data_IF_041938675315
#
_entry.id   IF_041938675315
#
_cell.length_a   1.000
_cell.length_b   1.000
_cell.length_c   1.000
_cell.angle_alpha   90.00
_cell.angle_beta   90.00
_cell.angle_gamma   90.00
#
_symmetry.space_group_name_H-M   'P 1'
#
loop_
_entity.id
_entity.type
_entity.pdbx_description
1 polymer ?
#
# COMPACT_ATOMS: atom_id res chain seq x y z
N UNK A 1 -26.47 -39.51 -95.22
CA UNK A 1 -27.00 -40.78 -94.99
C UNK A 1 -26.38 -40.66 -93.72
N UNK A 2 -27.29 -40.62 -92.41
CA UNK A 2 -28.86 -41.08 -92.62
C UNK A 2 -28.99 -40.66 -91.23
N UNK A 3 -30.47 -40.26 -91.49
CA UNK A 3 -31.45 -40.02 -89.63
C UNK A 3 -31.35 -40.62 -88.50
N UNK A 4 -31.97 -40.54 -87.21
CA UNK A 4 -32.95 -39.56 -87.25
C UNK A 4 -32.95 -39.36 -85.97
N UNK A 5 -33.62 -38.20 -84.89
CA UNK A 5 -34.95 -38.32 -84.38
C UNK A 5 -34.51 -39.45 -82.79
N UNK A 6 -35.21 -39.19 -81.57
CA UNK A 6 -35.74 -38.00 -81.04
C UNK A 6 -36.50 -38.39 -79.80
N UNK A 7 -36.40 -38.38 -78.46
CA UNK A 7 -36.70 -38.53 -77.21
C UNK A 7 -36.38 -37.73 -75.87
N UNK A 8 -37.31 -36.53 -75.89
CA UNK A 8 -37.93 -35.80 -74.92
C UNK A 8 -37.94 -36.75 -73.68
N UNK A 9 -37.49 -35.72 -72.75
CA UNK A 9 -38.20 -35.66 -71.20
C UNK A 9 -37.59 -34.72 -70.73
N UNK A 10 -38.08 -33.65 -69.90
CA UNK A 10 -37.76 -32.80 -68.86
C UNK A 10 -36.91 -33.44 -67.82
N UNK A 11 -36.23 -32.58 -66.72
CA UNK A 11 -37.07 -32.10 -65.31
C UNK A 11 -35.79 -30.92 -65.07
N UNK A 12 -35.73 -30.25 -64.58
CA UNK A 12 -35.41 -29.30 -63.56
C UNK A 12 -34.21 -28.07 -63.82
N UNK A 13 -34.84 -27.27 -63.80
CA UNK A 13 -34.03 -26.01 -62.93
C UNK A 13 -32.83 -26.12 -62.23
N UNK A 14 -31.74 -26.06 -61.80
CA UNK A 14 -30.78 -25.50 -60.61
C UNK A 14 -30.34 -24.29 -61.52
N UNK A 15 -30.40 -22.88 -61.08
CA UNK A 15 -29.39 -21.77 -61.86
C UNK A 15 -28.73 -22.25 -60.41
N UNK A 16 -27.44 -22.12 -60.41
CA UNK A 16 -26.41 -22.10 -59.42
C UNK A 16 -25.99 -20.71 -59.45
N UNK A 17 -26.00 -19.95 -58.60
CA UNK A 17 -25.36 -18.37 -58.60
C UNK A 17 -23.99 -18.50 -58.31
N UNK A 18 -23.36 -17.82 -58.88
CA UNK A 18 -21.92 -17.29 -58.97
C UNK A 18 -21.84 -16.88 -57.41
N UNK A 19 -20.79 -17.23 -56.86
CA UNK A 19 -20.27 -17.19 -55.57
C UNK A 19 -19.68 -15.75 -55.82
N UNK A 20 -19.93 -14.91 -55.20
CA UNK A 20 -19.26 -13.44 -55.32
C UNK A 20 -17.94 -13.80 -53.81
N UNK A 21 -16.81 -13.53 -54.69
CA UNK A 21 -15.67 -12.52 -53.76
C UNK A 21 -16.04 -11.74 -53.13
N UNK A 22 -16.68 -12.11 -51.75
CA UNK A 22 -16.69 -10.94 -50.62
C UNK A 22 -15.29 -10.57 -49.77
N UNK A 23 -15.01 -9.69 -49.46
CA UNK A 23 -14.23 -9.43 -48.89
C UNK A 23 -13.82 -10.39 -47.10
N UNK A 24 -13.00 -11.62 -46.61
CA UNK A 24 -13.13 -12.02 -45.88
C UNK A 24 -13.71 -11.66 -44.78
N UNK A 25 -14.42 -11.43 -43.88
CA UNK A 25 -15.31 -11.50 -42.32
C UNK A 25 -13.67 -11.83 -41.56
N UNK A 26 -12.91 -11.31 -41.07
CA UNK A 26 -12.30 -11.40 -40.20
C UNK A 26 -12.79 -12.10 -38.84
N UNK A 27 -12.25 -13.23 -38.38
CA UNK A 27 -13.25 -13.24 -37.17
C UNK A 27 -12.47 -12.20 -36.31
N UNK A 28 -13.31 -11.27 -35.47
CA UNK A 28 -13.51 -10.75 -34.55
C UNK A 28 -12.93 -11.49 -33.85
N UNK A 29 -11.69 -11.88 -33.25
CA UNK A 29 -10.85 -11.99 -32.26
C UNK A 29 -11.38 -11.11 -31.09
N UNK A 30 -12.19 -11.06 -30.65
CA UNK A 30 -13.05 -10.47 -29.34
C UNK A 30 -11.66 -10.35 -28.46
N UNK A 31 -10.87 -8.96 -28.38
CA UNK A 31 -10.15 -8.84 -27.25
C UNK A 31 -10.20 -8.80 -26.29
N UNK A 32 -10.44 -10.23 -25.42
CA UNK A 32 -10.40 -9.84 -23.97
C UNK A 32 -8.74 -9.61 -23.71
N UNK A 33 -8.57 -8.74 -24.21
CA UNK A 33 -7.21 -8.05 -23.85
C UNK A 33 -7.95 -7.24 -21.86
N UNK A 34 -8.03 -7.72 -21.34
CA UNK A 34 -8.41 -7.55 -20.09
C UNK A 34 -7.77 -6.17 -19.52
N UNK A 35 -8.24 -4.98 -19.59
CA UNK A 35 -7.31 -3.99 -19.62
C UNK A 35 -6.61 -3.88 -18.45
N UNK A 36 -5.22 -3.88 -18.51
CA UNK A 36 -4.18 -3.47 -17.79
C UNK A 36 -4.08 -2.60 -16.43
N UNK A 37 -4.98 -1.46 -17.23
CA UNK A 37 -4.77 -0.20 -16.28
C UNK A 37 -5.91 -0.28 -14.83
N UNK A 38 -6.80 -1.36 -15.09
CA UNK A 38 -7.98 -1.44 -14.28
C UNK A 38 -7.30 -1.63 -12.47
N UNK A 39 -6.88 -2.99 -12.86
CA UNK A 39 -6.19 -3.95 -11.54
C UNK A 39 -5.02 -2.98 -10.81
N UNK A 40 -4.60 -2.01 -11.60
CA UNK A 40 -2.97 -0.95 -10.95
C UNK A 40 -4.38 -0.19 -10.21
N UNK A 41 -5.39 0.45 -10.14
CA UNK A 41 -5.44 1.97 -9.90
C UNK A 41 -6.54 0.90 -9.01
N UNK A 42 -7.08 -0.15 -8.96
CA UNK A 42 -7.77 -0.88 -8.19
C UNK A 42 -7.01 -1.04 -6.64
N UNK A 43 -5.18 -1.61 -6.71
CA UNK A 43 -4.24 -1.87 -5.53
C UNK A 43 -3.98 -0.47 -5.66
N UNK A 44 -4.09 0.67 -5.99
CA UNK A 44 -3.89 2.11 -5.20
C UNK A 44 -4.76 2.19 -4.23
N UNK A 45 -5.49 2.18 -4.96
CA UNK A 45 -7.32 2.55 -3.91
C UNK A 45 -7.72 1.39 -2.72
N UNK A 46 -6.93 0.21 -2.56
CA UNK A 46 -6.85 -0.48 -1.67
C UNK A 46 -5.51 0.04 -0.66
N UNK A 47 -4.40 0.16 -1.19
CA UNK A 47 -3.47 0.55 -0.47
C UNK A 47 -3.88 1.70 0.56
N UNK A 48 -4.56 3.01 -0.53
CA UNK A 48 -4.83 4.07 0.37
C UNK A 48 -6.03 4.03 1.35
N UNK A 49 -7.10 3.01 1.25
CA UNK A 49 -7.87 2.58 1.89
C UNK A 49 -7.43 2.14 3.21
N UNK A 50 -7.02 1.63 2.98
CA UNK A 50 -5.70 0.80 4.41
C UNK A 50 -4.93 1.56 5.31
N UNK A 51 -4.49 2.22 4.27
CA UNK A 51 -3.64 3.77 5.13
C UNK A 51 -4.67 4.75 5.45
N UNK A 52 -5.91 5.23 5.35
CA UNK A 52 -7.21 5.55 5.57
C UNK A 52 -7.42 5.41 7.02
N UNK A 53 -7.84 3.54 7.15
CA UNK A 53 -8.31 2.90 7.99
C UNK A 53 -6.95 2.86 9.37
N UNK A 54 -5.90 3.12 9.43
CA UNK A 54 -4.39 2.81 10.02
C UNK A 54 -4.36 4.11 10.31
N UNK A 55 -4.63 5.12 9.58
CA UNK A 55 -4.88 6.62 10.11
C UNK A 55 -6.36 6.75 11.36
N UNK A 56 -6.83 6.73 11.57
CA UNK A 56 -8.09 6.06 12.13
C UNK A 56 -7.80 5.24 13.49
N UNK A 57 -6.98 4.52 13.08
CA UNK A 57 -6.20 3.52 14.24
C UNK A 57 -5.83 4.30 15.47
N UNK A 58 -4.32 4.84 14.60
CA UNK A 58 -3.59 6.06 15.26
C UNK A 58 -4.16 7.27 16.20
N UNK A 59 -5.30 7.31 15.64
CA UNK A 59 -5.91 8.58 16.15
C UNK A 59 -6.99 8.04 17.60
N UNK A 60 -7.18 6.98 17.33
CA UNK A 60 -8.19 6.09 18.09
C UNK A 60 -7.16 5.28 19.45
N UNK A 61 -5.94 5.21 19.00
CA UNK A 61 -4.46 4.77 20.39
C UNK A 61 -4.20 5.84 20.92
N UNK A 62 -4.13 7.40 19.88
CA UNK A 62 -3.21 8.29 20.63
C UNK A 62 -4.52 8.84 21.87
N UNK A 63 -5.44 8.78 21.04
CA UNK A 63 -7.08 8.90 22.47
C UNK A 63 -6.70 8.23 23.96
N UNK A 64 -6.59 6.79 23.59
CA UNK A 64 -5.50 5.59 24.30
C UNK A 64 -5.18 6.09 25.27
N UNK A 65 -3.88 6.77 24.20
CA UNK A 65 -2.37 7.13 25.35
C UNK A 65 -2.52 8.01 26.30
N UNK A 66 -3.32 9.00 25.84
CA UNK A 66 -3.78 10.39 26.82
C UNK A 66 -4.91 10.19 27.68
N UNK A 67 -5.68 8.90 27.35
CA UNK A 67 -6.32 8.63 28.62
C UNK A 67 -5.45 8.06 29.82
N UNK A 68 -4.73 7.31 29.26
CA UNK A 68 -3.55 6.09 30.31
C UNK A 68 -2.91 7.05 30.71
N UNK A 69 -2.69 8.07 29.93
CA UNK A 69 -1.51 9.42 30.73
C UNK A 69 -2.18 9.97 32.17
N UNK A 70 -3.37 10.15 31.47
CA UNK A 70 -4.19 11.02 32.86
C UNK A 70 -4.63 10.56 34.14
N UNK A 71 -4.81 8.51 33.54
CA UNK A 71 -4.83 8.00 34.38
C UNK A 71 -4.57 7.65 35.79
N UNK A 72 -3.29 7.16 34.58
CA UNK A 72 -1.81 7.14 35.66
C UNK A 72 -1.44 7.55 36.53
N UNK A 73 -1.39 8.89 36.19
CA UNK A 73 -0.58 10.31 36.42
C UNK A 73 -1.77 10.53 37.54
N UNK A 74 -3.16 10.35 37.67
CA UNK A 74 -3.94 10.82 38.71
C UNK A 74 -3.69 9.38 39.96
N UNK A 75 -3.41 8.38 39.34
CA UNK A 75 -3.31 7.05 40.84
C UNK A 75 -1.92 7.59 41.24
N UNK A 76 -0.58 8.23 40.37
CA UNK A 76 0.48 8.22 40.93
C UNK A 76 0.61 9.53 42.17
N UNK A 77 -0.48 10.61 41.96
CA UNK A 77 -0.80 11.53 42.62
C UNK A 77 -1.90 11.29 43.99
N UNK A 78 -2.72 10.24 43.68
CA UNK A 78 -4.08 9.80 44.65
C UNK A 78 -3.62 8.20 44.94
N UNK A 79 -2.65 7.28 45.17
CA UNK A 79 -2.88 6.21 45.28
C UNK A 79 -4.12 5.67 45.95
N UNK A 80 -4.50 5.88 46.70
CA UNK A 80 -6.25 5.70 47.31
C UNK A 80 -6.81 5.28 46.44
N UNK A 81 -7.10 6.01 44.83
CA UNK A 81 -8.02 6.13 43.85
C UNK A 81 -8.07 5.48 42.97
N UNK A 82 -6.48 3.86 42.92
CA UNK A 82 -6.25 3.10 42.20
C UNK A 82 -7.85 1.90 42.08
N UNK A 83 -7.95 1.87 40.83
CA UNK A 83 -9.07 0.56 40.59
C UNK A 83 -8.19 -0.14 40.12
N UNK A 84 -8.59 -1.40 39.90
CA UNK A 84 -8.14 -3.23 39.58
C UNK A 84 -9.06 -3.15 37.86
N UNK A 85 -10.21 -3.11 38.06
CA UNK A 85 -11.36 -2.82 36.78
C UNK A 85 -10.54 -2.10 35.73
N UNK A 86 -10.55 -0.38 35.62
CA UNK A 86 -10.10 0.58 34.80
C UNK A 86 -8.58 -0.53 34.52
N UNK A 87 -7.45 -0.68 35.76
CA UNK A 87 -6.06 -1.37 35.27
C UNK A 87 -6.55 -2.11 34.19
N UNK A 88 -6.52 -2.82 34.47
CA UNK A 88 -7.11 -4.54 33.73
C UNK A 88 -8.10 -3.94 31.95
N UNK A 89 -8.60 -2.98 32.16
CA UNK A 89 -8.89 -2.37 30.60
C UNK A 89 -8.02 -1.87 29.85
N UNK A 90 -7.42 -0.71 30.76
CA UNK A 90 -6.04 -0.30 30.54
C UNK A 90 -5.33 -1.14 29.54
N UNK A 91 -4.64 -2.01 30.10
CA UNK A 91 -4.18 -3.77 29.46
C UNK A 91 -4.27 -3.91 28.54
N UNK A 92 -5.64 -4.55 28.62
CA UNK A 92 -7.06 -5.35 27.41
C UNK A 92 -6.54 -4.30 26.34
N UNK A 93 -7.05 -3.25 26.35
CA UNK A 93 -6.81 -2.12 25.20
C UNK A 93 -5.33 -1.46 24.41
N UNK A 94 -4.17 -1.48 25.75
CA UNK A 94 -3.17 -1.77 25.05
C UNK A 94 -2.25 -2.44 24.38
N UNK A 95 -3.13 -3.71 25.26
CA UNK A 95 -2.33 -4.90 24.28
C UNK A 95 -3.03 -5.16 23.03
N UNK A 96 -4.54 -5.06 22.52
CA UNK A 96 -5.21 -4.61 21.76
C UNK A 96 -5.09 -4.05 20.25
N UNK A 97 -4.46 -2.87 21.03
CA UNK A 97 -3.58 -1.43 20.03
C UNK A 97 -2.24 -2.14 19.55
N UNK A 98 -1.48 -2.70 20.24
CA UNK A 98 0.04 -3.30 20.00
C UNK A 98 -0.40 -4.83 18.90
N UNK A 99 -1.11 -5.79 18.86
CA UNK A 99 -1.60 -6.62 18.30
C UNK A 99 -2.68 -5.75 16.83
N UNK A 100 -3.15 -5.06 16.70
CA UNK A 100 -3.79 -4.25 15.36
C UNK A 100 -2.38 -3.64 14.88
N UNK A 101 -1.64 -3.08 15.83
CA UNK A 101 -0.44 -2.01 14.77
C UNK A 101 0.26 -2.71 13.88
N UNK A 102 0.58 -4.15 14.76
CA UNK A 102 1.50 -5.33 13.85
C UNK A 102 0.28 -5.99 12.65
N UNK A 103 -0.97 -5.88 13.19
CA UNK A 103 -1.74 -6.17 11.59
C UNK A 103 -1.35 -5.58 10.56
N UNK A 104 -1.96 -4.49 10.93
CA UNK A 104 -1.99 -3.27 10.10
C UNK A 104 -0.38 -2.69 9.27
N UNK A 105 0.53 -2.73 9.75
CA UNK A 105 1.82 -2.74 9.55
C UNK A 105 2.17 -4.16 8.21
N UNK A 106 1.82 -5.21 8.70
CA UNK A 106 2.08 -6.48 7.88
C UNK A 106 1.55 -6.54 6.79
N UNK A 107 -0.02 -5.81 6.82
CA UNK A 107 -1.18 -5.84 5.77
C UNK A 107 -0.85 -4.96 4.98
N UNK A 108 -0.28 -3.55 5.61
CA UNK A 108 0.26 -2.19 4.63
C UNK A 108 1.55 -2.45 4.03
N UNK A 109 2.45 -3.22 4.69
CA UNK A 109 3.39 -3.78 3.79
C UNK A 109 3.37 -4.84 2.95
N UNK A 110 2.58 -5.74 2.97
CA UNK A 110 2.10 -6.24 1.98
C UNK A 110 1.34 -5.49 0.92
N UNK A 111 0.74 -5.29 0.84
CA UNK A 111 -0.39 -4.08 -0.09
C UNK A 111 0.95 -3.50 -0.65
N UNK A 112 1.55 -2.50 -0.02
CA UNK A 112 2.46 -1.74 -0.67
C UNK A 112 3.53 -2.37 -1.36
N UNK A 113 4.12 -3.81 -1.04
CA UNK A 113 5.29 -4.21 -1.77
C UNK A 113 4.38 -4.68 -3.02
N UNK A 114 3.49 -5.29 -2.97
CA UNK A 114 2.48 -5.81 -4.19
C UNK A 114 2.13 -4.48 -5.03
N UNK A 115 2.13 -3.62 -4.62
CA UNK A 115 1.92 -2.24 -5.70
C UNK A 115 3.08 -1.72 -6.15
N UNK A 116 4.52 -1.84 -5.41
CA UNK A 116 5.51 -1.75 -5.51
C UNK A 116 6.15 -2.38 -7.00
N UNK A 117 6.08 -3.84 -7.33
CA UNK A 117 6.72 -4.59 -7.85
C UNK A 117 5.30 -4.36 -8.94
N UNK A 118 4.10 -4.04 -8.80
CA UNK A 118 3.45 -4.24 -9.83
C UNK A 118 3.85 -3.10 -10.74
N UNK A 119 4.04 -1.88 -10.03
CA UNK A 119 4.30 -1.14 -11.08
C UNK A 119 5.62 -0.75 -11.65
N UNK A 120 6.43 -1.22 -10.79
CA UNK A 120 8.21 -1.27 -11.02
C UNK A 120 7.68 -2.26 -12.67
N UNK A 121 7.40 -3.13 -12.44
CA UNK A 121 7.23 -4.13 -13.93
C UNK A 121 5.60 -2.81 -14.97
N UNK A 122 5.37 -1.94 -15.16
CA UNK A 122 5.01 -1.59 -15.81
C UNK A 122 5.25 -1.19 -16.83
N UNK A 123 4.78 -1.37 -18.22
CA UNK A 123 5.02 -1.35 -19.23
C UNK A 123 5.27 0.29 -19.73
N UNK A 124 4.48 1.52 -18.93
CA UNK A 124 4.12 2.65 -18.82
C UNK A 124 5.80 3.48 -18.26
N UNK A 125 6.42 2.31 -17.68
CA UNK A 125 7.92 2.67 -17.33
C UNK A 125 9.16 2.86 -18.26
N UNK A 126 10.16 3.74 -18.23
CA UNK A 126 11.18 4.36 -19.20
C UNK A 126 11.82 3.16 -18.56
N UNK A 127 11.85 2.09 -19.06
CA UNK A 127 13.33 1.23 -18.23
C UNK A 127 14.67 1.75 -18.18
N UNK A 128 15.37 2.57 -19.50
CA UNK A 128 16.75 3.25 -19.14
C UNK A 128 16.61 3.70 -17.70
N UNK A 129 15.84 4.14 -17.57
CA UNK A 129 16.10 5.31 -16.22
C UNK A 129 15.54 4.19 -14.99
N UNK A 130 15.55 2.91 -15.10
CA UNK A 130 15.49 2.03 -13.87
C UNK A 130 16.59 1.42 -13.22
N UNK A 131 17.19 1.97 -12.34
CA UNK A 131 18.64 1.54 -11.64
C UNK A 131 18.52 0.16 -10.84
N UNK A 132 17.28 -0.44 -10.56
CA UNK A 132 17.45 -1.65 -9.93
C UNK A 132 15.91 -2.70 -10.78
N UNK A 133 16.34 -3.97 -10.68
CA UNK A 133 15.47 -4.77 -10.99
C UNK A 133 14.17 -5.23 -10.26
N UNK A 134 12.82 -5.32 -10.70
CA UNK A 134 12.15 -5.67 -9.95
C UNK A 134 12.11 -6.54 -8.82
N UNK A 135 12.99 -7.70 -8.87
CA UNK A 135 12.93 -8.69 -7.60
C UNK A 135 13.46 -7.33 -6.12
N UNK A 136 13.87 -6.47 -6.27
CA UNK A 136 14.58 -5.60 -4.87
C UNK A 136 13.25 -4.97 -4.43
N UNK A 137 12.14 -5.42 -5.26
CA UNK A 137 11.00 -4.40 -4.67
C UNK A 137 9.86 -5.35 -3.26
N UNK A 138 10.52 -7.04 -3.50
CA UNK A 138 9.81 -7.42 -2.44
C UNK A 138 11.44 -8.09 -1.66
N UNK A 139 12.55 -8.53 -2.34
CA UNK A 139 13.84 -8.91 -1.20
C UNK A 139 14.68 -7.91 -0.86
N UNK A 140 13.96 -6.50 -1.16
CA UNK A 140 14.75 -5.40 0.04
C UNK A 140 13.75 -5.43 1.40
N UNK A 141 13.18 -6.07 1.56
CA UNK A 141 12.01 -6.25 3.11
C UNK A 141 12.43 -7.34 3.93
N UNK A 142 13.03 -8.29 3.17
CA UNK A 142 13.41 -9.80 3.77
C UNK A 142 14.71 -9.30 4.36
N UNK A 143 15.78 -8.64 3.96
CA UNK A 143 17.43 -8.22 4.33
C UNK A 143 17.12 -7.54 5.50
N UNK A 144 17.22 -7.26 6.55
CA UNK A 144 17.22 -6.40 8.03
C UNK A 144 18.23 -5.46 7.18
N UNK A 145 19.33 -5.74 6.90
CA UNK A 145 20.34 -3.98 6.09
C UNK A 145 20.19 -2.98 5.75
N UNK A 146 18.95 -3.62 4.58
CA UNK A 146 18.83 -3.45 3.32
C UNK A 146 17.37 -2.52 3.64
N UNK A 147 16.24 -3.50 4.63
CA UNK A 147 15.35 -2.88 4.51
C UNK A 147 15.49 -1.36 5.17
N UNK A 148 16.47 -1.03 5.21
CA UNK A 148 16.40 0.30 6.08
C UNK A 148 16.48 1.45 4.42
N UNK A 149 17.00 0.91 3.71
CA UNK A 149 17.07 1.96 2.14
C UNK A 149 16.86 1.45 1.15
N UNK A 150 16.71 0.20 0.71
CA UNK A 150 16.27 -0.32 -0.32
C UNK A 150 14.59 0.14 -0.95
N UNK A 151 13.96 0.12 0.49
CA UNK A 151 12.57 0.77 -0.28
C UNK A 151 12.07 1.83 -0.78
N UNK A 152 12.92 2.44 -0.08
CA UNK A 152 13.09 4.35 -0.45
C UNK A 152 14.35 4.32 -1.85
N UNK A 153 15.01 3.95 -2.05
CA UNK A 153 15.33 3.42 -3.35
C UNK A 153 14.75 2.63 -4.32
N UNK A 154 13.69 2.08 -4.43
CA UNK A 154 12.63 1.39 -5.22
C UNK A 154 11.73 2.39 -5.37
N UNK A 155 11.36 2.59 -4.22
CA UNK A 155 9.90 3.97 -4.53
C UNK A 155 10.48 5.26 -6.04
N UNK A 156 11.96 6.20 -5.85
CA UNK A 156 12.11 7.00 -6.03
C UNK A 156 12.59 6.03 -7.78
N UNK A 157 12.95 5.22 -7.81
CA UNK A 157 13.21 4.23 -9.42
C UNK A 157 12.05 3.79 -9.95
N UNK A 158 10.85 3.70 -9.12
CA UNK A 158 9.58 4.13 -10.05
C UNK A 158 9.35 5.17 -10.09
N UNK A 159 9.59 6.72 -9.66
CA UNK A 159 9.35 7.79 -10.09
C UNK A 159 10.02 8.09 -11.35
N UNK A 160 11.72 8.15 -11.42
CA UNK A 160 12.08 8.09 -12.23
C UNK A 160 11.76 7.20 -13.34
N UNK A 161 11.30 6.14 -13.49
CA UNK A 161 10.57 4.95 -14.53
C UNK A 161 9.76 6.05 -14.93
N UNK A 162 8.77 6.57 -13.95
CA UNK A 162 7.31 7.16 -14.43
C UNK A 162 7.54 8.60 -15.50
N UNK A 163 8.57 9.54 -15.31
CA UNK A 163 9.02 10.62 -15.54
C UNK A 163 9.52 10.72 -16.58
N UNK A 164 10.66 9.34 -16.74
CA UNK A 164 11.68 9.34 -17.78
C UNK A 164 12.97 10.09 -18.10
N UNK A 165 13.04 10.79 -16.57
CA UNK A 165 14.37 11.71 -16.42
C UNK A 165 14.59 11.78 -14.77
N UNK A 166 16.11 12.07 -14.27
CA UNK A 166 16.05 12.07 -12.62
C UNK A 166 15.42 13.54 -12.45
N UNK A 167 14.45 12.87 -11.36
CA UNK A 167 13.34 14.75 -11.06
C UNK A 167 14.16 14.61 -9.47
N UNK A 168 14.67 16.22 -9.45
CA UNK A 168 15.29 16.46 -8.40
C UNK A 168 13.87 16.93 -7.46
N UNK A 169 13.03 17.30 -8.09
CA UNK A 169 11.51 17.64 -7.28
C UNK A 169 11.13 16.06 -6.89
N UNK A 170 10.30 16.21 -5.42
CA UNK A 170 9.72 15.16 -4.91
C UNK A 170 10.72 13.97 -4.19
N UNK A 171 12.01 14.28 -4.24
CA UNK A 171 12.48 13.17 -3.39
C UNK A 171 12.49 13.41 -2.23
N UNK A 172 12.38 14.77 -1.80
CA UNK A 172 12.39 15.27 -0.03
C UNK A 172 10.95 14.45 0.20
N UNK A 173 9.94 14.60 -0.50
CA UNK A 173 8.83 14.09 0.30
C UNK A 173 8.94 12.50 0.27
N UNK A 174 9.61 11.49 -0.45
CA UNK A 174 9.79 10.05 -0.41
C UNK A 174 10.60 9.96 0.87
N UNK A 175 11.87 10.55 0.70
CA UNK A 175 13.06 11.04 1.85
C UNK A 175 12.26 11.32 3.44
N UNK A 176 11.81 11.70 3.22
CA UNK A 176 10.96 12.20 4.64
C UNK A 176 10.00 11.33 4.99
N UNK A 177 9.26 11.03 4.25
CA UNK A 177 7.95 9.83 4.83
C UNK A 177 8.55 8.56 5.58
N UNK A 178 10.04 8.17 4.54
CA UNK A 178 10.94 7.03 4.88
C UNK A 178 11.37 7.41 6.45
N UNK A 179 12.32 8.65 6.37
CA UNK A 179 12.89 9.07 7.42
C UNK A 179 12.13 9.36 8.79
N UNK A 180 10.87 9.58 8.80
CA UNK A 180 9.83 9.66 9.66
C UNK A 180 9.00 7.95 10.38
N UNK A 181 9.22 7.18 8.81
CA UNK A 181 8.78 5.87 9.49
C UNK A 181 10.22 5.34 9.89
N UNK A 182 11.87 5.40 9.66
CA UNK A 182 12.27 4.90 10.45
C UNK A 182 12.28 5.92 11.59
N UNK A 183 12.25 6.81 12.38
CA UNK A 183 12.20 6.87 13.40
C UNK A 183 11.51 7.06 14.45
N UNK A 184 10.13 6.78 13.88
CA UNK A 184 9.17 6.19 14.67
C UNK A 184 9.61 4.90 15.17
N UNK A 185 9.91 4.00 14.24
CA UNK A 185 10.45 2.56 14.50
C UNK A 185 11.33 2.40 15.43
N UNK A 186 12.44 3.29 15.47
CA UNK A 186 13.64 3.54 16.47
C UNK A 186 13.02 3.73 17.78
N UNK A 187 12.55 4.62 18.02
CA UNK A 187 11.72 5.47 18.69
C UNK A 187 10.53 4.62 20.17
N UNK A 188 9.76 4.01 19.26
CA UNK A 188 9.04 2.46 19.75
C UNK A 188 9.94 1.70 20.44
N UNK A 189 11.30 1.54 19.96
CA UNK A 189 12.21 0.54 20.64
C UNK A 189 13.01 1.41 21.93
N UNK A 190 13.02 2.44 21.93
CA UNK A 190 13.29 3.33 22.90
C UNK A 190 12.44 3.58 24.16
N UNK A 191 11.05 3.53 23.80
CA UNK A 191 9.87 3.50 24.68
C UNK A 191 10.28 2.35 25.72
N UNK A 192 10.45 1.29 25.60
CA UNK A 192 10.71 -0.12 26.06
C UNK A 192 12.01 0.20 27.26
N UNK A 193 12.35 1.53 27.39
CA UNK A 193 13.25 2.07 27.96
C UNK A 193 12.99 2.87 29.75
N UNK A 194 11.82 3.43 28.86
CA UNK A 194 11.40 4.00 30.13
C UNK A 194 10.15 3.16 31.41
N UNK A 195 10.47 1.84 31.26
CA UNK A 195 9.50 1.02 31.20
C UNK A 195 10.37 0.92 33.40
N UNK A 196 9.20 1.01 34.17
CA UNK A 196 9.72 1.33 35.36
C UNK A 196 10.18 -0.22 35.93
N UNK A 197 11.36 0.26 37.37
CA UNK A 197 12.04 -1.17 37.48
C UNK A 197 10.86 -1.95 38.47
N UNK A 198 11.33 -3.55 38.46
CA UNK A 198 10.18 -4.31 38.93
C UNK A 198 9.81 -4.13 40.66
N UNK A 199 10.93 -3.49 41.49
CA UNK A 199 11.11 -3.09 42.32
C UNK A 199 10.71 -1.79 43.15
N UNK A 200 10.29 -1.02 41.81
CA UNK A 200 10.06 0.78 41.67
C UNK A 200 8.37 0.62 43.16
N UNK A 201 7.97 1.30 43.75
CA UNK A 201 6.69 1.80 45.14
C UNK A 201 6.28 1.94 43.63
N UNK A 202 4.98 2.25 44.06
CA UNK A 202 3.13 2.17 43.56
C UNK A 202 3.22 3.42 42.59
N UNK A 203 4.10 4.45 43.39
CA UNK A 203 3.83 5.76 42.84
C UNK A 203 5.11 5.89 42.02
N UNK A 204 6.41 5.35 41.89
CA UNK A 204 7.09 5.71 40.84
C UNK A 204 6.83 4.82 39.51
N UNK A 205 6.05 3.80 40.37
CA UNK A 205 5.84 2.52 39.20
C UNK A 205 4.64 3.29 38.26
N UNK A 206 3.99 4.14 38.64
CA UNK A 206 2.43 4.62 37.93
C UNK A 206 3.64 5.46 37.01
N UNK A 207 4.01 6.82 37.55
CA UNK A 207 4.69 7.54 37.11
C UNK A 207 5.28 6.71 36.09
N UNK A 208 6.36 6.15 35.87
CA UNK A 208 6.96 5.22 35.04
C UNK A 208 6.11 4.89 33.92
N UNK A 209 4.99 4.13 34.28
CA UNK A 209 4.24 4.07 33.29
C UNK A 209 3.21 5.29 32.33
N UNK A 210 2.96 6.29 33.42
CA UNK A 210 2.73 7.53 32.74
C UNK A 210 3.35 8.03 31.51
N UNK A 211 5.24 7.96 31.81
CA UNK A 211 6.00 8.19 30.76
C UNK A 211 6.01 7.72 29.69
N UNK A 212 5.65 6.16 29.91
CA UNK A 212 5.48 5.28 28.96
C UNK A 212 4.45 5.70 27.96
N UNK A 213 3.13 6.17 28.33
CA UNK A 213 2.27 6.18 27.77
C UNK A 213 2.51 7.69 26.93
N UNK A 214 3.14 8.36 27.26
CA UNK A 214 3.61 9.74 27.00
C UNK A 214 3.82 9.60 25.44
N UNK A 215 5.00 9.03 25.95
CA UNK A 215 6.00 8.11 24.69
C UNK A 215 4.97 7.45 24.02
N UNK A 216 4.52 6.65 23.51
CA UNK A 216 3.50 6.24 22.92
C UNK A 216 2.43 7.13 22.36
N UNK A 217 2.03 7.80 23.02
CA UNK A 217 0.93 9.13 22.52
C UNK A 217 1.81 9.98 21.45
N UNK A 218 2.94 9.61 21.80
CA UNK A 218 3.80 10.88 20.59
C UNK A 218 4.14 10.15 19.50
N UNK A 219 4.35 8.78 19.44
CA UNK A 219 4.22 8.05 18.46
C UNK A 219 3.15 7.63 17.73
N UNK A 220 2.24 7.15 18.52
CA UNK A 220 1.03 7.40 17.61
C UNK A 220 0.23 8.58 16.75
N UNK A 221 0.59 9.96 17.28
CA UNK A 221 0.92 10.89 16.27
C UNK A 221 1.69 11.01 15.07
N UNK A 222 3.17 10.72 15.14
CA UNK A 222 3.86 10.42 14.55
C UNK A 222 3.67 9.20 13.05
N UNK A 223 2.95 8.50 13.75
CA UNK A 223 2.63 7.37 12.55
C UNK A 223 1.21 8.05 11.63
N UNK A 224 0.15 8.58 12.65
CA UNK A 224 -0.89 9.52 11.96
C UNK A 224 -0.42 10.19 11.22
N UNK A 225 0.73 11.27 11.13
CA UNK A 225 1.72 11.70 10.39
C UNK A 225 2.14 11.09 9.34
N UNK A 226 2.97 9.77 9.41
CA UNK A 226 3.52 9.09 8.48
C UNK A 226 2.55 8.20 7.36
N UNK A 227 0.99 7.91 8.05
CA UNK A 227 -0.08 7.21 7.52
C UNK A 227 -0.85 8.98 6.13
N UNK A 228 -0.74 10.17 6.63
CA UNK A 228 -1.15 11.05 5.91
C UNK A 228 0.14 10.64 4.64
N UNK A 229 1.19 11.27 5.02
CA UNK A 229 2.08 11.55 3.88
C UNK A 229 2.53 10.60 3.38
N UNK A 230 2.29 9.19 3.25
CA UNK A 230 2.18 8.09 2.37
C UNK A 230 0.87 7.83 1.45
N UNK A 231 0.13 8.88 1.78
CA UNK A 231 -1.17 8.72 1.27
C UNK A 231 -1.21 9.56 0.54
N UNK A 232 -0.55 10.72 0.41
CA UNK A 232 0.02 11.49 0.04
C UNK A 232 1.20 11.69 -1.27
N UNK A 233 2.28 10.78 -0.84
CA UNK A 233 3.15 9.93 -2.10
C UNK A 233 2.03 9.29 -3.05
N UNK A 234 1.36 7.96 -2.28
CA UNK A 234 0.44 7.05 -3.69
C UNK A 234 -0.01 8.25 -4.40
N UNK A 235 -0.84 9.01 -3.61
CA UNK A 235 -1.95 10.10 -4.98
C UNK A 235 -0.80 10.92 -5.35
N UNK A 236 0.00 11.60 -5.59
CA UNK A 236 1.11 11.48 -6.21
C UNK A 236 1.72 10.52 -7.26
N UNK A 237 1.73 9.72 -6.98
CA UNK A 237 2.53 8.97 -7.91
C UNK A 237 1.31 8.12 -8.65
N UNK A 238 0.33 7.84 -8.28
CA UNK A 238 -0.84 7.51 -9.20
C UNK A 238 -1.14 8.68 -10.40
N UNK A 239 -1.10 9.99 -9.76
CA UNK A 239 -1.53 10.77 -10.93
C UNK A 239 -0.70 11.08 -11.77
N UNK A 240 0.25 11.06 -11.63
CA UNK A 240 1.73 10.73 -12.28
C UNK A 240 1.42 9.62 -13.56
N UNK A 241 0.74 8.88 -13.20
CA UNK A 241 0.60 7.72 -13.89
C UNK A 241 -0.52 7.42 -14.69
N UNK A 242 -1.41 8.82 -14.47
CA UNK A 242 -2.77 9.23 -15.15
C UNK A 242 -2.73 9.44 -16.29
N UNK A 243 -1.46 10.89 -16.45
CA UNK A 243 -1.61 11.53 -17.13
C UNK A 243 -0.98 11.04 -18.29
N UNK A 244 -1.07 10.84 -19.92
CA UNK A 244 -0.68 10.78 -20.57
C UNK A 244 0.52 11.27 -20.98
N UNK A 245 1.66 10.28 -21.23
CA UNK A 245 2.55 11.11 -21.76
C UNK A 245 3.04 11.69 -23.07
N UNK A 246 3.40 13.49 -23.06
CA UNK A 246 3.73 14.19 -23.67
C UNK A 246 3.79 13.16 -25.30
N UNK A 247 3.39 13.42 -26.50
CA UNK A 247 3.72 12.71 -27.78
C UNK A 247 4.56 13.41 -27.92
N UNK A 248 5.77 12.19 -28.44
CA UNK A 248 7.36 12.56 -28.70
C UNK A 248 7.01 13.10 -30.21
#
# INVERSE_FOLDING_TARGET
>A
MTTSDQHASDSSLTTRPTHGDGPGAQPSLGSTAGRPGGYRRHIAQTVQGLLGLYLLICLAELALYLWSVTTLRGWAERPGTYDLGTAETLDGWTLAAAFTDIAMILLIGVSFIVWLYSTHRSDRMYRPALRHRSGWAIGGWFVPVLNLWRPLQMVNDVRRGALGHDPATGSGLVATWWGVLLASSFASRASLALMPAEDATFVAAMDGLADVAVADSVLAATDALACVLAIAVVRHVSGLLATPAPAR
#
